data_IF_854896035565
#
_entry.id   IF_854896035565
#
_cell.length_a   1.000
_cell.length_b   1.000
_cell.length_c   1.000
_cell.angle_alpha   90.00
_cell.angle_beta   90.00
_cell.angle_gamma   90.00
#
_symmetry.space_group_name_H-M   'P 1'
#
loop_
_entity.id
_entity.type
_entity.pdbx_description
1 polymer ?
#
# COMPACT_ATOMS: atom_id res chain seq x y z
N UNK A 1 -48.68 -1.91 -9.60
CA UNK A 1 -47.02 -2.09 -9.90
C UNK A 1 -45.77 -1.64 -10.12
N UNK A 2 -45.73 -0.68 -10.56
CA UNK A 2 -44.94 0.19 -11.05
C UNK A 2 -44.24 1.34 -9.88
N UNK A 3 -45.26 1.19 -8.94
CA UNK A 3 -45.25 2.25 -7.93
C UNK A 3 -44.22 1.44 -6.50
N UNK A 4 -44.31 -0.05 -6.88
CA UNK A 4 -43.67 -0.39 -5.71
C UNK A 4 -42.09 -0.79 -5.92
N UNK A 5 -42.06 -0.87 -7.40
CA UNK A 5 -40.71 -1.09 -7.43
C UNK A 5 -39.77 0.23 -7.58
N UNK A 6 -40.33 1.44 -7.86
CA UNK A 6 -39.73 2.59 -6.87
C UNK A 6 -39.44 2.81 -5.59
N UNK A 7 -39.75 2.39 -4.89
CA UNK A 7 -39.59 2.38 -3.45
C UNK A 7 -38.51 1.81 -3.08
N UNK A 8 -38.51 0.69 -3.65
CA UNK A 8 -37.23 -0.60 -3.57
C UNK A 8 -36.02 -0.24 -4.08
N UNK A 9 -35.79 1.02 -4.84
CA UNK A 9 -34.29 0.94 -5.45
C UNK A 9 -33.99 2.37 -4.84
N UNK A 10 -34.85 3.05 -3.44
CA UNK A 10 -34.33 3.98 -3.03
C UNK A 10 -33.26 3.67 -1.76
N UNK A 11 -33.95 2.27 -1.62
CA UNK A 11 -33.04 1.83 -0.39
C UNK A 11 -32.02 1.10 -0.51
N UNK A 12 -31.84 0.66 -1.76
CA UNK A 12 -30.61 -0.28 -2.20
C UNK A 12 -28.95 1.16 -2.36
N UNK A 13 -29.64 2.00 -2.12
CA UNK A 13 -28.44 3.67 -2.02
C UNK A 13 -27.56 3.47 -0.69
N UNK A 14 -28.92 3.45 0.00
CA UNK A 14 -28.40 3.89 1.62
C UNK A 14 -27.23 2.80 2.24
N UNK A 15 -26.80 2.03 1.95
CA UNK A 15 -25.78 0.74 2.25
C UNK A 15 -24.41 1.07 1.61
N UNK A 16 -24.50 2.07 0.57
CA UNK A 16 -22.67 1.59 -0.13
C UNK A 16 -21.91 3.24 0.84
N UNK A 17 -21.27 2.27 1.83
CA UNK A 17 -20.45 2.98 2.80
C UNK A 17 -19.16 3.44 1.51
N UNK A 18 -19.11 4.75 1.92
CA UNK A 18 -17.39 5.07 1.39
C UNK A 18 -16.59 3.59 2.01
N UNK A 19 -15.60 3.04 1.47
CA UNK A 19 -14.32 2.60 1.70
C UNK A 19 -13.60 3.61 1.76
N UNK A 20 -13.17 3.76 3.61
CA UNK A 20 -12.10 4.54 3.56
C UNK A 20 -10.68 4.10 3.62
N UNK A 21 -9.76 4.16 2.78
CA UNK A 21 -8.25 4.14 2.86
C UNK A 21 -7.62 4.97 3.90
N UNK A 22 -7.30 4.58 4.67
CA UNK A 22 -6.24 5.21 6.03
C UNK A 22 -5.52 5.86 5.00
N UNK A 23 -6.03 7.01 5.52
CA UNK A 23 -5.16 8.52 5.19
C UNK A 23 -3.58 8.36 5.64
N UNK A 24 -2.20 8.23 4.66
CA UNK A 24 -1.26 8.11 5.23
C UNK A 24 -0.60 7.33 5.40
N UNK A 25 -0.89 5.89 5.03
CA UNK A 25 -0.40 4.35 5.56
C UNK A 25 0.41 4.44 6.22
N UNK A 26 0.47 3.60 6.67
CA UNK A 26 1.80 3.62 8.33
C UNK A 26 3.31 2.90 7.76
N UNK A 27 4.38 3.43 8.48
CA UNK A 27 5.68 3.43 8.37
C UNK A 27 5.91 2.04 9.01
N UNK A 28 6.40 1.05 8.68
CA UNK A 28 6.89 -0.33 9.12
C UNK A 28 7.81 -0.42 10.16
N UNK A 29 9.05 0.52 9.34
CA UNK A 29 10.25 0.31 9.39
C UNK A 29 11.28 1.15 7.81
N UNK A 30 12.63 0.56 8.41
CA UNK A 30 13.45 1.26 7.17
C UNK A 30 14.41 0.17 6.90
N UNK A 31 14.57 -0.03 5.58
CA UNK A 31 16.09 -0.69 5.26
C UNK A 31 17.28 -0.56 5.29
N UNK A 32 18.03 -1.14 6.49
CA UNK A 32 19.55 -0.29 5.93
C UNK A 32 20.50 -1.25 5.23
N UNK A 33 20.91 -0.93 4.14
CA UNK A 33 21.59 -1.04 2.62
C UNK A 33 22.72 -1.39 2.70
N UNK A 34 23.90 -2.14 3.09
CA UNK A 34 25.48 -2.39 2.32
C UNK A 34 25.19 -3.59 0.90
N UNK A 35 25.88 -2.33 0.01
CA UNK A 35 26.44 -2.43 -1.54
C UNK A 35 27.57 -3.92 -1.63
N UNK A 36 27.56 -5.11 -1.42
CA UNK A 36 28.29 -5.84 -1.91
C UNK A 36 29.25 -5.76 -2.93
N UNK A 37 30.38 -5.58 -2.43
CA UNK A 37 31.35 -5.40 -3.30
C UNK A 37 31.47 -5.70 -5.04
N UNK A 38 32.41 -4.57 -5.77
CA UNK A 38 32.08 -5.45 -7.28
C UNK A 38 32.17 -4.26 -8.59
N UNK A 39 33.26 -4.62 -9.46
CA UNK A 39 33.59 -3.97 -10.71
C UNK A 39 32.49 -3.17 -11.45
N UNK A 40 31.98 -1.79 -11.05
CA UNK A 40 30.67 -1.18 -12.03
C UNK A 40 31.03 -1.48 -13.59
N UNK A 41 30.20 -2.29 -13.95
CA UNK A 41 29.64 -2.03 -15.33
C UNK A 41 29.54 -0.69 -16.09
N UNK A 42 30.37 -0.16 -16.78
CA UNK A 42 29.83 1.18 -16.91
C UNK A 42 28.60 1.19 -18.31
N UNK A 43 27.54 -0.23 -18.37
CA UNK A 43 26.36 0.26 -19.22
C UNK A 43 25.27 -0.30 -17.95
N UNK A 44 25.50 -0.37 -16.96
CA UNK A 44 24.41 -0.73 -15.87
C UNK A 44 25.27 -1.52 -14.67
N UNK A 45 24.29 -1.41 -13.33
CA UNK A 45 24.64 -1.89 -12.34
C UNK A 45 23.99 -3.04 -11.72
N UNK A 46 23.54 -4.26 -12.03
CA UNK A 46 23.45 -4.76 -11.22
C UNK A 46 23.87 -5.28 -9.94
N UNK A 47 23.72 -5.20 -8.64
CA UNK A 47 24.22 -4.76 -7.46
C UNK A 47 23.99 -5.94 -6.18
N UNK A 48 24.33 -7.11 -5.87
CA UNK A 48 23.86 -7.31 -4.92
C UNK A 48 24.06 -6.32 -3.71
N UNK A 49 22.74 -6.07 -3.07
CA UNK A 49 22.21 -5.82 -1.89
C UNK A 49 22.11 -6.43 -0.82
N UNK A 50 22.73 -6.21 0.87
CA UNK A 50 22.56 -6.67 2.16
C UNK A 50 21.76 -5.96 2.82
N UNK A 51 20.64 -6.31 2.74
CA UNK A 51 19.81 -5.32 3.68
C UNK A 51 18.94 -5.87 5.12
N UNK A 52 19.56 -4.81 5.86
CA UNK A 52 19.09 -5.43 7.54
C UNK A 52 17.59 -4.45 7.69
N UNK A 53 16.67 -5.27 8.08
CA UNK A 53 15.28 -4.49 8.66
C UNK A 53 15.13 -4.02 9.83
N UNK A 54 15.18 -2.62 10.10
CA UNK A 54 14.65 -1.55 11.03
C UNK A 54 13.23 -1.50 11.48
N UNK A 55 12.63 -2.59 12.23
CA UNK A 55 11.20 -1.91 12.46
C UNK A 55 11.56 -0.35 13.29
N UNK A 56 9.95 -0.04 12.30
CA UNK A 56 9.48 1.50 13.39
C UNK A 56 9.03 1.04 14.57
N UNK A 57 9.44 2.49 15.78
CA UNK A 57 9.03 2.14 16.80
C UNK A 57 7.73 1.75 17.18
N UNK A 58 7.03 0.78 18.07
CA UNK A 58 5.57 1.10 18.29
C UNK A 58 5.21 2.23 19.15
N UNK A 59 4.49 3.08 18.47
CA UNK A 59 4.18 4.06 19.51
C UNK A 59 2.90 3.46 20.69
#
# INVERSE_FOLDING_TARGET
MLKTAIAAAIFATVFVGAAQAQDGGVELGTLDCAIGGGTGFIFGSSKDLSCTFNPAAKS
#
